data_IF_375543429699
#
_entry.id   IF_375543429699
#
_cell.length_a   1.000
_cell.length_b   1.000
_cell.length_c   1.000
_cell.angle_alpha   90.00
_cell.angle_beta   90.00
_cell.angle_gamma   90.00
#
_symmetry.space_group_name_H-M   'P 1'
#
loop_
_entity.id
_entity.type
_entity.pdbx_description
1 polymer ?
#
# COMPACT_ATOMS: atom_id res chain seq x y z
N UNK A 1 -2.46 -21.28 -9.04
CA UNK A 1 -1.39 -20.23 -8.34
C UNK A 1 -1.61 -18.70 -9.14
N UNK A 2 -1.98 -17.67 -8.30
CA UNK A 2 -2.45 -15.81 -8.76
C UNK A 2 -1.26 -15.24 -9.02
N UNK A 3 -1.12 -14.23 -9.61
CA UNK A 3 -1.06 -12.91 -10.09
C UNK A 3 -1.09 -11.82 -9.57
N UNK A 4 0.30 -11.32 -8.88
CA UNK A 4 0.08 -9.71 -8.30
C UNK A 4 -0.90 -9.02 -8.40
N UNK A 5 -1.63 -8.11 -8.45
CA UNK A 5 -2.35 -7.60 -8.88
C UNK A 5 -1.93 -5.96 -9.48
N UNK A 6 -0.90 -5.81 -8.85
CA UNK A 6 0.20 -4.70 -9.09
C UNK A 6 1.21 -4.68 -9.93
N UNK A 7 1.63 -6.03 -10.03
CA UNK A 7 2.81 -6.77 -10.74
C UNK A 7 2.40 -7.64 -11.37
N UNK A 8 3.50 -8.56 -12.26
CA UNK A 8 3.48 -9.58 -12.77
C UNK A 8 4.22 -10.82 -12.31
N UNK A 9 4.27 -10.89 -10.80
CA UNK A 9 4.80 -11.69 -10.03
C UNK A 9 4.10 -12.35 -9.21
N UNK A 10 4.37 -13.58 -9.38
CA UNK A 10 3.58 -14.57 -8.33
C UNK A 10 2.73 -13.78 -6.92
N UNK A 11 1.85 -14.11 -6.53
CA UNK A 11 0.99 -14.06 -5.00
C UNK A 11 1.57 -14.71 -4.10
N UNK A 12 1.76 -14.17 -3.07
CA UNK A 12 2.75 -14.95 -1.76
C UNK A 12 1.34 -15.63 -1.00
N UNK A 13 1.24 -16.78 -0.69
CA UNK A 13 0.05 -17.29 -0.10
C UNK A 13 -1.41 -17.02 -0.84
N UNK A 14 -2.11 -17.28 -0.34
CA UNK A 14 -3.50 -16.58 -0.85
C UNK A 14 -3.68 -15.13 -0.78
N UNK A 15 -2.29 -14.51 -0.54
CA UNK A 15 -2.89 -12.78 -0.53
C UNK A 15 -3.12 -12.50 -2.03
N UNK A 16 -3.60 -10.84 -2.68
CA UNK A 16 -3.43 -10.65 -3.67
C UNK A 16 -2.69 -10.04 -4.35
N UNK A 17 -1.30 -9.92 -3.77
CA UNK A 17 -0.02 -9.04 -3.93
C UNK A 17 0.98 -10.11 -3.54
N UNK A 18 2.22 -9.90 -4.64
CA UNK A 18 3.42 -10.73 -4.17
C UNK A 18 4.43 -10.22 -2.62
N UNK A 19 5.32 -11.11 -2.64
CA UNK A 19 5.97 -10.49 -1.38
C UNK A 19 5.69 -9.39 -1.45
N UNK A 20 6.39 -8.63 -2.16
CA UNK A 20 6.92 -7.43 -1.85
C UNK A 20 6.30 -6.29 -1.60
N UNK A 21 4.78 -6.63 -2.50
CA UNK A 21 3.56 -5.36 -2.35
C UNK A 21 2.96 -6.00 -1.13
N UNK A 22 2.48 -7.01 -0.50
CA UNK A 22 2.33 -7.90 0.92
C UNK A 22 2.86 -6.77 1.96
N UNK A 23 4.27 -6.62 1.90
CA UNK A 23 4.81 -6.01 3.14
C UNK A 23 4.96 -4.50 3.24
N UNK A 24 4.58 -4.23 1.90
CA UNK A 24 4.40 -2.80 1.58
C UNK A 24 3.42 -2.50 1.86
N UNK A 25 1.96 -3.34 1.63
CA UNK A 25 0.81 -3.30 2.14
C UNK A 25 0.10 -3.19 3.90
N UNK A 26 1.44 -4.38 4.15
CA UNK A 26 1.39 -4.44 5.98
C UNK A 26 2.00 -3.74 6.60
N UNK A 27 2.85 -2.90 6.20
CA UNK A 27 3.47 -1.44 6.34
C UNK A 27 2.44 -0.30 6.29
N UNK A 28 2.26 0.32 5.46
CA UNK A 28 1.08 1.29 4.86
C UNK A 28 -0.17 0.85 6.19
N UNK A 29 -0.67 -0.28 6.87
CA UNK A 29 -1.57 -0.63 7.57
C UNK A 29 -1.31 -0.25 9.11
N UNK A 30 0.06 -0.57 9.02
CA UNK A 30 0.97 -0.19 10.74
C UNK A 30 1.37 1.29 10.74
N UNK A 31 1.91 1.90 9.91
CA UNK A 31 1.90 3.25 9.72
C UNK A 31 0.88 3.95 9.69
N UNK A 32 -0.67 3.54 9.13
CA UNK A 32 -1.47 4.23 9.31
C UNK A 32 -2.09 4.24 10.84
N UNK A 33 -2.07 3.73 11.86
CA UNK A 33 -2.51 3.85 13.11
C UNK A 33 -1.53 5.02 13.75
N UNK A 34 -0.59 5.26 13.49
CA UNK A 34 0.30 6.44 13.79
C UNK A 34 -0.51 8.25 13.14
N UNK A 35 -0.46 7.49 12.15
CA UNK A 35 -1.27 8.50 11.04
C UNK A 35 -2.23 9.17 11.57
N UNK A 36 -3.06 8.29 11.59
CA UNK A 36 -4.66 8.52 11.94
C UNK A 36 -4.81 8.90 13.64
N UNK A 37 -3.65 8.47 14.27
CA UNK A 37 -3.52 9.01 15.78
C UNK A 37 -3.20 10.19 15.99
N UNK A 38 -2.09 11.16 15.17
CA UNK A 38 -1.37 12.04 15.31
C UNK A 38 -2.22 13.04 14.12
N UNK A 39 -2.92 12.67 13.33
CA UNK A 39 -3.96 14.02 12.08
C UNK A 39 -4.84 13.72 12.17
N UNK A 40 -5.49 12.38 12.72
CA UNK A 40 -6.78 12.54 12.59
C UNK A 40 -7.38 11.74 10.98
N UNK A 41 -6.54 11.91 10.15
CA UNK A 41 -7.06 11.23 8.75
C UNK A 41 -7.39 10.03 8.87
N UNK A 42 -8.52 10.06 7.43
CA UNK A 42 -9.16 8.67 7.25
C UNK A 42 -8.12 7.68 6.10
N UNK A 43 -8.18 6.50 5.77
CA UNK A 43 -7.43 6.04 5.31
C UNK A 43 -6.98 6.06 3.98
N UNK A 44 -8.26 6.71 3.20
CA UNK A 44 -8.22 7.24 2.06
C UNK A 44 -6.93 8.64 1.65
N UNK A 45 -6.81 9.50 2.65
CA UNK A 45 -6.45 10.52 2.79
C UNK A 45 -5.22 10.27 3.10
N UNK A 46 -4.76 9.50 3.81
CA UNK A 46 -3.28 8.63 4.36
C UNK A 46 -2.82 8.47 3.01
N UNK A 47 -3.64 7.52 2.21
CA UNK A 47 -2.88 6.82 0.94
C UNK A 47 -2.71 8.14 -0.27
N UNK A 48 -3.65 8.90 0.09
CA UNK A 48 -3.24 9.92 -1.19
C UNK A 48 -1.59 10.93 -0.33
N UNK A 49 -1.38 11.22 0.67
CA UNK A 49 -0.44 11.65 1.02
C UNK A 49 0.82 10.77 1.21
N UNK A 50 0.67 9.13 1.29
CA UNK A 50 1.96 8.61 0.79
C UNK A 50 2.05 8.11 -0.90
N UNK A 51 1.31 8.59 -1.23
CA UNK A 51 1.46 8.91 -2.95
C UNK A 51 2.35 9.58 -3.48
N UNK A 52 2.28 11.00 -2.62
CA UNK A 52 2.32 12.16 -2.76
C UNK A 52 4.01 12.35 -2.60
N UNK A 53 4.19 11.78 -1.26
CA UNK A 53 5.16 12.02 -0.92
C UNK A 53 6.31 11.26 -1.06
N UNK A 54 7.24 12.46 -1.07
CA UNK A 54 8.73 12.28 -1.95
C UNK A 54 9.73 11.11 -1.32
N UNK A 55 9.56 10.54 0.03
CA UNK A 55 10.63 9.62 0.53
C UNK A 55 9.63 8.41 0.98
N UNK A 56 8.29 8.12 0.48
CA UNK A 56 8.11 6.90 0.12
C UNK A 56 8.14 6.22 -0.40
N UNK A 57 8.46 5.12 -0.32
CA UNK A 57 9.59 3.85 -1.33
C UNK A 57 8.49 3.15 -2.00
N UNK A 58 8.97 3.10 -3.57
CA UNK A 58 8.13 2.92 -4.65
C UNK A 58 7.34 1.34 -4.32
N UNK A 59 7.19 0.17 -3.46
CA UNK A 59 6.14 -0.73 -3.54
C UNK A 59 5.20 0.19 -2.65
N UNK A 60 5.47 0.35 -1.46
CA UNK A 60 4.27 1.25 -0.63
C UNK A 60 3.55 2.58 -1.85
N UNK A 61 4.12 2.88 -2.25
CA UNK A 61 3.51 4.05 -3.32
C UNK A 61 2.75 3.19 -4.96
N UNK A 62 2.74 1.87 -5.03
CA UNK A 62 2.05 1.28 -5.90
C UNK A 62 1.00 0.66 -5.63
N UNK A 63 1.10 0.23 -4.29
CA UNK A 63 0.34 -0.45 -3.20
C UNK A 63 -1.12 0.51 -2.77
N UNK A 64 -0.93 1.84 -2.41
CA UNK A 64 -1.41 2.75 -1.73
C UNK A 64 -2.17 3.29 -3.33
N UNK A 65 -1.92 3.14 -4.42
CA UNK A 65 -2.08 4.04 -5.57
C UNK A 65 -3.20 2.79 -5.91
N UNK A 66 -2.74 1.63 -6.27
CA UNK A 66 -3.70 0.59 -6.42
C UNK A 66 -4.94 0.00 -5.85
N UNK A 67 -4.55 0.38 -4.45
CA UNK A 67 -6.11 0.64 -3.11
C UNK A 67 -7.14 1.94 -3.21
N UNK A 68 -6.33 2.51 -3.77
CA UNK A 68 -7.11 4.22 -4.01
C UNK A 68 -7.56 3.86 -5.30
N UNK A 69 -7.96 2.88 -5.73
CA UNK A 69 -8.36 2.26 -7.72
C UNK A 69 -7.70 2.89 -8.28
N UNK A 70 -6.51 3.16 -8.35
CA UNK A 70 -5.90 4.21 -9.69
C UNK A 70 -5.55 3.47 -10.59
N UNK A 71 -5.11 4.58 -11.67
CA UNK A 71 -6.13 5.55 -12.94
C UNK A 71 -7.72 4.71 -13.06
#
# INVERSE_FOLDING_TARGET
MGTCKVCARDVAGDSAYCRQHLQAYNNLEKAYEQWRYALGLSWAEYLEKVTKAPGTGQWAREVAADILGGP
#
